data_IF_664839700318
#
_entry.id   IF_664839700318
#
_cell.length_a   1.000
_cell.length_b   1.000
_cell.length_c   1.000
_cell.angle_alpha   90.00
_cell.angle_beta   90.00
_cell.angle_gamma   90.00
#
_symmetry.space_group_name_H-M   'P 1'
#
loop_
_entity.id
_entity.type
_entity.pdbx_description
1 polymer ?
#
# COMPACT_ATOMS: atom_id res chain seq x y z
N UNK A 1 -8.94 -21.20 0.83
CA UNK A 1 -9.71 -21.62 1.82
C UNK A 1 -9.88 -19.89 2.40
N UNK A 2 -9.52 -19.28 3.38
CA UNK A 2 -9.55 -17.57 3.68
C UNK A 2 -10.49 -17.22 2.93
N UNK A 3 -10.44 -16.83 1.63
CA UNK A 3 -11.38 -15.97 0.61
C UNK A 3 -12.92 -16.61 -0.02
N UNK A 4 -12.54 -18.44 0.61
CA UNK A 4 -13.98 -18.86 0.72
C UNK A 4 -14.87 -18.81 2.11
N UNK A 5 -14.05 -19.40 3.11
CA UNK A 5 -14.78 -18.53 4.38
C UNK A 5 -15.73 -17.23 4.57
N UNK A 6 -14.81 -16.31 3.77
CA UNK A 6 -15.27 -14.93 3.94
C UNK A 6 -16.57 -14.91 3.14
N UNK A 7 -16.38 -15.39 1.96
CA UNK A 7 -17.30 -15.14 0.89
C UNK A 7 -18.84 -16.31 1.64
N UNK A 8 -18.24 -17.12 1.95
CA UNK A 8 -19.36 -17.75 2.87
C UNK A 8 -20.15 -17.25 4.11
N UNK A 9 -19.21 -16.80 5.24
CA UNK A 9 -19.59 -15.72 5.69
C UNK A 9 -20.31 -14.23 5.38
N UNK A 10 -20.01 -14.12 4.29
CA UNK A 10 -20.56 -12.83 3.71
C UNK A 10 -22.00 -12.98 3.40
N UNK A 11 -22.11 -14.31 2.69
CA UNK A 11 -23.56 -14.97 2.21
C UNK A 11 -24.55 -15.02 3.04
N UNK A 12 -24.02 -16.08 3.93
CA UNK A 12 -24.84 -16.14 5.14
C UNK A 12 -25.57 -15.29 6.72
N UNK A 13 -24.32 -14.00 6.91
CA UNK A 13 -24.57 -12.82 7.66
C UNK A 13 -24.72 -11.49 7.32
N UNK A 14 -24.99 -11.04 6.06
CA UNK A 14 -25.17 -9.94 5.42
C UNK A 14 -26.43 -10.15 4.27
N UNK A 15 -26.57 -10.93 3.65
CA UNK A 15 -27.16 -11.59 2.20
C UNK A 15 -26.84 -11.14 1.35
N UNK A 16 -25.55 -10.45 1.66
CA UNK A 16 -24.69 -9.74 0.25
C UNK A 16 -23.36 -10.56 0.00
N UNK A 17 -22.90 -10.38 -1.01
CA UNK A 17 -22.14 -11.48 -1.95
C UNK A 17 -21.35 -10.47 -2.62
N UNK A 18 -19.92 -9.78 -2.14
CA UNK A 18 -19.27 -9.66 -2.91
C UNK A 18 -18.68 -10.59 -3.81
N UNK A 19 -18.14 -10.80 -5.13
CA UNK A 19 -18.32 -11.35 -6.24
C UNK A 19 -16.68 -11.83 -5.53
N UNK A 20 -16.40 -13.60 -5.64
CA UNK A 20 -14.81 -14.05 -5.33
C UNK A 20 -13.84 -13.59 -6.34
N UNK A 21 -14.14 -12.71 -7.89
CA UNK A 21 -13.18 -12.44 -8.27
C UNK A 21 -12.81 -11.02 -7.51
N UNK A 22 -13.74 -9.99 -6.92
CA UNK A 22 -13.20 -8.86 -6.81
C UNK A 22 -12.59 -8.73 -5.38
N UNK A 23 -12.88 -9.89 -4.38
CA UNK A 23 -12.53 -10.42 -3.20
C UNK A 23 -10.19 -11.08 -3.43
N UNK A 24 -10.96 -11.89 -4.60
CA UNK A 24 -8.96 -12.22 -4.91
C UNK A 24 -8.30 -11.23 -5.11
N UNK A 25 -8.78 -10.49 -5.46
CA UNK A 25 -7.88 -8.68 -6.48
C UNK A 25 -8.17 -8.30 -5.16
N UNK A 26 -8.42 -8.15 -3.96
CA UNK A 26 -8.23 -7.19 -2.78
C UNK A 26 -7.10 -7.74 -2.22
N UNK A 27 -7.66 -9.15 -2.08
CA UNK A 27 -6.57 -9.91 -1.14
C UNK A 27 -4.79 -10.09 -2.01
N UNK A 28 -5.10 -9.82 -3.35
CA UNK A 28 -3.82 -9.68 -4.12
C UNK A 28 -2.68 -8.33 -4.08
N UNK A 29 -4.09 -7.25 -4.08
CA UNK A 29 -3.24 -6.18 -3.14
C UNK A 29 -3.18 -5.75 -2.13
N UNK A 30 -3.38 -6.75 -1.40
CA UNK A 30 -3.48 -6.18 0.08
C UNK A 30 -1.76 -7.14 0.44
N UNK A 31 -1.67 -8.30 -0.39
CA UNK A 31 -0.25 -8.91 -0.40
C UNK A 31 1.05 -8.70 -0.79
N UNK A 32 0.65 -8.07 -2.38
CA UNK A 32 1.71 -6.96 -2.79
C UNK A 32 2.05 -5.78 -1.68
N UNK A 33 0.79 -5.13 -1.38
CA UNK A 33 1.44 -4.10 -0.26
C UNK A 33 1.99 -4.77 1.04
N UNK A 34 2.17 -5.70 1.46
CA UNK A 34 2.48 -6.17 2.86
C UNK A 34 3.82 -6.80 2.28
N UNK A 35 3.84 -7.27 0.95
CA UNK A 35 5.33 -7.45 0.61
C UNK A 35 6.45 -6.08 0.48
N UNK A 36 5.66 -5.23 -0.20
CA UNK A 36 6.52 -3.98 -0.20
C UNK A 36 6.79 -3.10 0.89
N UNK A 37 5.64 -3.40 2.19
CA UNK A 37 6.04 -3.03 3.44
C UNK A 37 7.31 -3.50 4.16
N UNK A 38 7.35 -4.97 4.17
CA UNK A 38 8.18 -5.65 4.36
C UNK A 38 9.49 -5.85 3.99
N UNK A 39 9.47 -5.44 2.98
CA UNK A 39 10.75 -4.86 1.91
C UNK A 39 11.29 -3.92 2.30
N UNK A 40 10.37 -2.44 3.11
CA UNK A 40 10.84 -1.25 3.55
C UNK A 40 11.62 -1.88 5.01
N UNK A 41 10.22 -2.77 5.69
CA UNK A 41 11.06 -3.52 7.20
C UNK A 41 12.77 -3.70 6.84
N UNK A 42 12.54 -4.67 6.25
CA UNK A 42 14.09 -5.97 5.83
C UNK A 42 15.51 -4.63 5.54
N UNK A 43 14.96 -3.41 5.03
CA UNK A 43 16.05 -2.73 4.83
C UNK A 43 16.20 -1.97 5.51
N UNK A 44 15.40 -1.48 6.72
CA UNK A 44 15.57 -0.66 7.41
C UNK A 44 16.47 -1.67 8.76
N UNK A 45 15.93 -2.61 9.22
CA UNK A 45 16.72 -3.70 10.13
C UNK A 45 17.82 -4.04 9.47
N UNK A 46 18.79 -4.34 8.64
CA UNK A 46 19.76 -4.49 7.90
C UNK A 46 20.41 -3.37 8.11
N UNK A 47 20.17 -1.74 8.29
CA UNK A 47 21.00 -0.45 7.99
C UNK A 47 20.80 -0.21 9.47
N UNK A 48 20.44 -0.41 10.67
CA UNK A 48 19.87 0.27 12.04
C UNK A 48 20.71 -1.14 12.58
N UNK A 49 21.07 -0.61 14.09
CA UNK A 49 21.09 -0.97 15.07
C UNK A 49 19.58 -1.40 16.19
N UNK A 50 20.03 -2.35 16.67
CA UNK A 50 18.46 -3.12 17.08
C UNK A 50 17.95 -2.50 17.98
N UNK A 51 18.03 -1.84 18.81
CA UNK A 51 17.15 -0.43 19.46
C UNK A 51 16.03 0.61 18.18
N UNK A 52 16.99 0.82 17.31
CA UNK A 52 16.94 2.03 16.34
C UNK A 52 16.49 1.96 15.39
N UNK A 53 16.44 0.36 14.72
CA UNK A 53 15.72 0.30 13.79
C UNK A 53 13.99 0.30 14.26
N UNK A 54 14.02 -0.69 15.24
CA UNK A 54 12.33 -0.95 15.59
C UNK A 54 12.20 0.39 15.67
N UNK A 55 12.22 1.67 16.37
CA UNK A 55 11.75 3.13 16.51
C UNK A 55 10.80 3.42 15.28
N UNK A 56 12.38 3.32 13.84
CA UNK A 56 12.26 3.79 12.44
C UNK A 56 11.26 3.00 12.13
N UNK A 57 11.33 1.34 12.28
CA UNK A 57 9.86 0.97 11.92
C UNK A 57 8.83 1.50 12.27
N UNK A 58 7.96 1.73 13.17
CA UNK A 58 6.96 1.67 13.83
C UNK A 58 6.40 2.87 13.15
N UNK A 59 7.94 4.40 13.08
CA UNK A 59 7.17 5.57 13.27
C UNK A 59 7.08 5.37 11.16
N UNK A 60 7.70 4.38 10.44
CA UNK A 60 7.34 4.45 9.39
C UNK A 60 5.56 3.69 9.22
N UNK A 61 5.53 2.91 9.72
CA UNK A 61 4.27 2.07 9.76
C UNK A 61 3.11 3.19 10.49
N UNK A 62 3.71 3.93 11.41
CA UNK A 62 2.33 5.49 11.56
C UNK A 62 2.19 6.02 10.62
N UNK A 63 3.33 6.99 9.73
CA UNK A 63 3.60 7.60 8.25
C UNK A 63 2.79 6.76 7.70
N UNK A 64 2.68 5.72 6.64
CA UNK A 64 1.97 5.07 6.07
C UNK A 64 0.92 4.43 6.06
N UNK A 65 0.75 3.98 6.68
CA UNK A 65 -0.71 2.94 7.29
C UNK A 65 -1.55 4.11 8.35
N UNK A 66 -1.12 4.86 9.15
CA UNK A 66 -2.35 5.83 9.90
C UNK A 66 -2.64 7.36 9.38
N UNK A 67 -1.21 7.53 9.01
CA UNK A 67 -1.17 9.07 8.82
C UNK A 67 -1.05 9.62 7.45
N UNK A 68 -1.05 8.95 6.64
CA UNK A 68 -0.95 9.09 5.23
C UNK A 68 -2.10 9.78 4.53
N UNK A 69 -3.03 9.43 4.73
CA UNK A 69 -4.30 9.38 4.15
C UNK A 69 -4.38 10.95 4.49
N UNK A 70 -4.52 11.34 6.03
CA UNK A 70 -4.48 12.63 6.55
C UNK A 70 -3.69 13.37 5.88
N UNK A 71 -2.12 13.23 5.73
CA UNK A 71 -1.13 14.41 5.06
C UNK A 71 -1.11 14.69 3.56
N UNK A 72 -2.22 13.34 3.25
CA UNK A 72 -2.43 13.37 1.31
C UNK A 72 -3.68 14.33 1.33
N UNK A 73 -4.49 14.37 2.31
CA UNK A 73 -5.22 15.09 2.46
C UNK A 73 -4.88 16.68 2.29
N UNK A 74 -3.86 16.76 3.67
CA UNK A 74 -4.05 18.05 3.81
C UNK A 74 -3.04 18.93 2.74
N UNK A 75 -2.11 18.02 2.22
CA UNK A 75 -1.15 18.68 0.99
C UNK A 75 -2.53 18.79 -0.31
N UNK A 76 -3.18 18.07 0.10
CA UNK A 76 -4.57 17.80 -1.47
C UNK A 76 -5.19 19.94 -1.10
N UNK A 77 -5.50 20.12 0.28
CA UNK A 77 -5.79 21.62 0.52
C UNK A 77 -5.32 22.44 0.26
N UNK A 78 -4.20 22.62 0.69
CA UNK A 78 -2.94 23.30 0.75
C UNK A 78 -2.84 23.63 -0.86
N UNK A 79 -2.69 22.64 -1.50
CA UNK A 79 -2.17 22.98 -2.92
C UNK A 79 -3.43 23.66 -4.13
N UNK A 80 -4.64 22.93 -3.47
CA UNK A 80 -5.79 22.99 -4.75
C UNK A 80 -6.79 24.29 -4.18
N UNK A 81 -6.49 24.79 -3.29
CA UNK A 81 -6.88 25.95 -2.85
C UNK A 81 -8.72 26.19 -3.02
N UNK A 82 -9.16 24.70 -2.63
CA UNK A 82 -10.98 24.48 -2.20
C UNK A 82 -11.26 24.10 -3.58
N UNK A 83 -10.54 23.62 -4.72
CA UNK A 83 -10.91 22.98 -5.78
C UNK A 83 -10.92 21.20 -5.28
N UNK A 84 -12.06 20.83 -5.20
CA UNK A 84 -12.19 19.42 -4.52
C UNK A 84 -11.97 18.22 -5.34
N UNK A 85 -12.36 18.73 -6.66
CA UNK A 85 -11.80 17.67 -7.80
C UNK A 85 -10.15 17.58 -7.97
N UNK A 86 -9.59 18.40 -7.59
CA UNK A 86 -8.13 19.04 -7.51
C UNK A 86 -7.26 17.87 -6.33
N UNK A 87 -8.24 18.15 -5.06
CA UNK A 87 -7.59 17.51 -4.01
C UNK A 87 -7.70 15.92 -4.04
N UNK A 88 -9.40 15.45 -4.64
CA UNK A 88 -9.12 14.20 -4.84
C UNK A 88 -7.74 13.86 -5.59
N UNK A 89 -7.26 14.31 -6.98
CA UNK A 89 -6.38 14.29 -7.68
C UNK A 89 -5.18 13.81 -6.98
N UNK A 90 -4.76 14.97 -6.29
CA UNK A 90 -3.91 15.06 -5.67
C UNK A 90 -3.68 14.41 -4.79
N UNK A 91 -4.47 14.12 -3.41
CA UNK A 91 -5.13 12.58 -2.64
C UNK A 91 -4.65 11.40 -3.45
N UNK A 92 -5.02 11.07 -5.12
CA UNK A 92 -4.69 9.84 -5.28
C UNK A 92 -3.26 9.67 -5.67
N UNK A 93 -2.51 10.38 -6.26
CA UNK A 93 -1.46 10.60 -6.93
C UNK A 93 -0.21 10.71 -5.68
N UNK A 94 -0.81 11.07 -4.23
CA UNK A 94 0.25 10.95 -2.79
C UNK A 94 0.23 9.49 -2.96
N UNK A 95 -0.56 8.51 -3.00
CA UNK A 95 -0.66 7.21 -3.02
C UNK A 95 0.42 6.27 -3.56
N UNK A 96 0.50 6.74 -4.97
CA UNK A 96 1.80 6.34 -5.48
C UNK A 96 3.08 6.34 -4.61
N UNK A 97 3.40 7.04 -3.66
CA UNK A 97 4.61 7.39 -3.16
C UNK A 97 4.62 6.94 -1.33
N UNK A 98 3.75 5.80 -1.88
CA UNK A 98 3.36 4.98 -0.37
C UNK A 98 3.39 3.34 -1.16
N UNK A 99 4.00 2.45 -0.06
CA UNK A 99 4.44 1.06 0.38
C UNK A 99 2.66 -0.03 -0.26
N UNK A 100 1.20 0.46 0.15
CA UNK A 100 -0.19 0.40 0.34
C UNK A 100 -0.82 0.30 -1.02
N UNK A 101 0.14 1.39 -2.11
CA UNK A 101 -0.88 1.84 -3.33
C UNK A 101 -1.17 0.59 -3.87
N UNK A 102 -0.60 -0.52 -3.85
CA UNK A 102 -1.19 -1.92 -4.92
C UNK A 102 -2.84 -2.35 -4.16
N UNK A 103 -2.82 -1.98 -2.47
CA UNK A 103 -4.05 -2.47 -1.97
C UNK A 103 -5.19 -1.11 -2.16
N UNK A 104 -4.84 0.15 -2.38
CA UNK A 104 -5.45 0.92 -2.31
C UNK A 104 -6.02 0.66 -3.90
N UNK A 105 -5.38 0.72 -5.13
CA UNK A 105 -5.70 0.57 -6.49
C UNK A 105 -6.75 -0.54 -6.35
N UNK A 106 -6.56 -1.84 -5.64
CA UNK A 106 -7.69 -3.07 -5.60
C UNK A 106 -8.93 -2.35 -5.04
N UNK A 107 -8.86 -1.68 -4.28
CA UNK A 107 -10.30 -1.39 -3.42
C UNK A 107 -10.86 -0.41 -4.33
N UNK A 108 -10.20 1.07 -4.43
CA UNK A 108 -10.84 1.59 -5.37
C UNK A 108 -11.35 0.77 -7.00
N UNK A 109 -10.71 -0.15 -7.31
CA UNK A 109 -11.18 -0.93 -8.52
C UNK A 109 -12.49 -1.82 -8.47
N UNK A 110 -12.57 -2.46 -6.72
CA UNK A 110 -13.53 -3.09 -6.46
C UNK A 110 -14.59 -2.30 -6.29
N UNK A 111 -14.51 -1.09 -5.68
CA UNK A 111 -15.74 -0.01 -6.08
C UNK A 111 -15.60 0.53 -7.45
N UNK A 112 -15.20 0.54 -8.13
CA UNK A 112 -15.14 1.00 -9.63
C UNK A 112 -16.27 0.19 -10.26
N UNK A 113 -16.22 -1.51 -10.12
CA UNK A 113 -17.04 -2.67 -10.67
C UNK A 113 -18.35 -2.60 -10.01
N UNK A 114 -18.31 -2.64 -8.77
CA UNK A 114 -19.73 -2.10 -8.20
C UNK A 114 -20.61 -1.18 -8.13
N UNK A 115 -19.71 -0.02 -8.68
CA UNK A 115 -20.71 1.14 -8.27
C UNK A 115 -21.12 1.62 -10.05
N UNK A 116 -20.38 1.23 -11.26
CA UNK A 116 -19.92 1.75 -12.32
C UNK A 116 -19.09 3.02 -12.48
N UNK A 117 -18.74 3.74 -11.53
CA UNK A 117 -17.91 4.46 -11.42
C UNK A 117 -16.32 4.44 -11.98
N UNK A 118 -15.27 5.46 -12.44
CA UNK A 118 -14.26 5.70 -13.28
C UNK A 118 -13.23 5.34 -11.56
N UNK A 119 -12.75 4.47 -12.13
CA UNK A 119 -11.21 3.98 -10.97
C UNK A 119 -10.26 4.98 -12.02
N UNK A 120 -9.77 6.37 -11.28
CA UNK A 120 -8.87 7.40 -11.37
C UNK A 120 -7.02 7.11 -11.58
N UNK A 121 -7.33 5.85 -10.69
CA UNK A 121 -6.03 5.65 -10.95
C UNK A 121 -5.38 4.95 -11.79
N UNK A 122 -3.97 5.56 -12.55
CA UNK A 122 -3.21 4.66 -13.88
C UNK A 122 -2.32 3.65 -13.10
N UNK A 123 -3.23 2.74 -13.81
CA UNK A 123 -2.47 1.16 -13.28
C UNK A 123 -0.94 1.07 -13.87
N UNK A 124 -0.75 1.35 -14.48
CA UNK A 124 0.89 1.38 -15.00
C UNK A 124 1.58 1.85 -13.83
N UNK A 125 1.52 3.62 -13.52
CA UNK A 125 2.29 3.73 -12.16
C UNK A 125 1.69 3.41 -10.78
N UNK A 126 0.90 2.71 -10.72
CA UNK A 126 0.14 1.94 -9.52
C UNK A 126 1.14 0.50 -8.98
N UNK A 127 1.83 -0.22 -10.80
CA UNK A 127 2.22 -1.47 -10.78
C UNK A 127 3.96 -1.27 -10.71
N UNK A 128 4.65 0.48 -11.33
CA UNK A 128 5.80 1.06 -11.48
C UNK A 128 6.08 1.10 -10.31
N UNK A 129 5.24 1.80 -9.27
CA UNK A 129 5.24 2.26 -7.64
C UNK A 129 5.82 1.02 -6.92
N UNK A 130 4.43 0.05 -7.12
CA UNK A 130 4.66 -1.30 -5.74
C UNK A 130 6.06 -1.93 -6.54
N UNK A 131 6.43 -1.90 -7.70
CA UNK A 131 7.86 -2.87 -8.09
C UNK A 131 8.75 -1.81 -7.06
N UNK A 132 9.11 -0.21 -7.36
CA UNK A 132 10.10 0.35 -6.90
C UNK A 132 10.03 -0.03 -5.29
N UNK A 133 8.69 0.31 -4.51
CA UNK A 133 8.96 0.08 -3.18
C UNK A 133 8.85 -1.63 -2.96
N UNK A 134 8.97 -2.50 -3.53
CA UNK A 134 9.62 -3.78 -3.19
C UNK A 134 11.18 -3.67 -3.68
N UNK A 135 11.43 -3.96 -4.78
CA UNK A 135 12.58 -3.71 -5.35
C UNK A 135 13.86 -3.11 -4.59
N UNK A 136 13.58 -1.50 -4.42
CA UNK A 136 14.68 -0.63 -3.96
C UNK A 136 15.26 -0.97 -2.33
N UNK A 137 13.97 -1.42 -1.75
CA UNK A 137 14.17 -1.34 -0.34
C UNK A 137 15.26 -3.26 -0.38
N UNK A 138 14.60 -4.05 -0.99
CA UNK A 138 15.27 -4.99 -1.01
C UNK A 138 16.89 -5.26 -1.55
N UNK A 139 17.07 -4.40 -2.82
CA UNK A 139 18.92 -3.86 -3.09
C UNK A 139 19.39 -3.91 -1.78
N UNK A 140 18.71 -2.35 -1.44
CA UNK A 140 19.32 -1.89 -0.21
C UNK A 140 19.69 -2.62 0.69
N UNK A 141 18.78 -3.56 1.01
CA UNK A 141 19.13 -4.24 2.30
C UNK A 141 19.53 -5.45 2.12
N UNK A 142 19.81 -6.15 1.11
CA UNK A 142 20.99 -7.06 0.33
C UNK A 142 22.41 -6.39 0.44
N UNK A 143 22.37 -5.00 -0.17
CA UNK A 143 23.62 -5.01 -0.30
C UNK A 143 24.43 -4.22 1.01
N UNK A 144 23.25 -3.70 1.99
CA UNK A 144 23.87 -3.65 3.13
C UNK A 144 24.25 -5.22 3.92
N UNK A 145 23.73 -6.37 4.22
CA UNK A 145 23.87 -7.18 4.38
C UNK A 145 25.38 -8.20 3.90
N UNK A 146 25.37 -8.28 3.02
CA UNK A 146 26.21 -8.52 2.29
C UNK A 146 27.66 -7.90 3.10
N UNK A 147 27.80 -6.47 2.80
CA UNK A 147 29.02 -5.54 3.20
C UNK A 147 29.62 -5.40 4.75
N UNK A 148 28.58 -6.22 5.61
CA UNK A 148 28.42 -6.31 7.02
C UNK A 148 29.36 -7.91 7.16
N UNK A 149 28.82 -8.90 6.50
CA UNK A 149 29.28 -10.29 6.80
C UNK A 149 30.55 -10.29 6.17
N UNK A 150 30.91 -9.53 4.82
CA UNK A 150 32.39 -9.79 4.55
C UNK A 150 33.13 -9.22 5.37
N UNK A 151 32.62 -8.37 6.43
CA UNK A 151 33.67 -7.21 6.92
C UNK A 151 33.93 -8.29 8.50
N UNK A 152 33.41 -9.25 8.89
CA UNK A 152 33.95 -10.05 9.98
C UNK A 152 34.48 -11.33 9.82
#
# INVERSE_FOLDING_TARGET
MFIFSLYTTQTILLKTAVEPNIMIMIFVGALTSLIAFLSLMYSIATSLRSGFYLGVSIALYMIFVIFWGAISYMIGFAIARGDFNKISEIYQNMYYFNPSIMFQYTVYEAISIVTGSKNNYNLTFVILSSVIWIILPLLIGFIRFRRINLSS
#
